data_IF_199129467525
#
_entry.id   IF_199129467525
#
_cell.length_a   1.000
_cell.length_b   1.000
_cell.length_c   1.000
_cell.angle_alpha   90.00
_cell.angle_beta   90.00
_cell.angle_gamma   90.00
#
_symmetry.space_group_name_H-M   'P 1'
#
loop_
_entity.id
_entity.type
_entity.pdbx_description
1 polymer ?
#
# COMPACT_ATOMS: atom_id res chain seq x y z
N UNK A 1 -28.22 -33.14 24.47
CA UNK A 1 -28.75 -31.97 23.58
C UNK A 1 -27.72 -31.29 23.60
N UNK A 2 -26.93 -31.14 22.38
CA UNK A 2 -25.62 -30.65 22.59
C UNK A 2 -25.98 -29.20 21.48
N UNK A 3 -26.00 -28.07 22.69
CA UNK A 3 -25.94 -26.71 21.97
C UNK A 3 -24.60 -26.67 21.24
N UNK A 4 -24.45 -26.03 19.90
CA UNK A 4 -23.53 -25.52 18.66
C UNK A 4 -23.53 -24.62 19.33
N UNK A 5 -22.47 -23.95 19.87
CA UNK A 5 -21.39 -22.73 19.81
C UNK A 5 -20.62 -22.66 18.67
N UNK A 6 -21.23 -22.20 17.74
CA UNK A 6 -20.30 -21.90 16.69
C UNK A 6 -20.38 -20.19 16.79
N UNK A 7 -18.78 -20.23 17.49
CA UNK A 7 -18.04 -19.18 17.43
C UNK A 7 -17.20 -18.89 16.18
N UNK A 8 -17.38 -17.80 15.64
CA UNK A 8 -16.34 -17.28 14.82
C UNK A 8 -14.82 -17.55 14.51
N UNK A 9 -14.32 -17.94 13.21
CA UNK A 9 -12.83 -17.75 13.41
C UNK A 9 -12.34 -16.32 13.08
N UNK A 10 -12.48 -15.58 14.02
CA UNK A 10 -11.66 -14.39 14.46
C UNK A 10 -10.66 -14.46 13.39
N UNK A 11 -10.08 -13.87 12.20
CA UNK A 11 -9.01 -13.89 11.05
C UNK A 11 -7.93 -13.66 11.61
N UNK A 12 -7.08 -14.21 12.75
CA UNK A 12 -5.74 -13.85 13.12
C UNK A 12 -4.84 -13.92 12.41
N UNK A 13 -5.36 -13.08 11.15
CA UNK A 13 -4.31 -12.66 10.55
C UNK A 13 -2.32 -12.59 10.35
N UNK A 14 -2.20 -13.77 9.95
CA UNK A 14 -0.65 -13.88 9.91
C UNK A 14 0.16 -12.60 10.00
N UNK A 15 1.66 -12.41 10.69
CA UNK A 15 2.57 -11.68 10.15
C UNK A 15 2.68 -11.15 9.17
N UNK A 16 3.10 -11.84 8.08
CA UNK A 16 3.12 -12.15 6.75
C UNK A 16 1.99 -11.77 6.01
N UNK A 17 0.84 -11.77 5.91
CA UNK A 17 -0.61 -11.81 5.55
C UNK A 17 -0.71 -9.91 6.01
N UNK A 18 -0.86 -9.55 6.98
CA UNK A 18 -0.69 -8.41 8.07
C UNK A 18 0.28 -7.23 6.89
N UNK A 19 1.79 -7.96 6.45
CA UNK A 19 2.28 -7.24 5.72
C UNK A 19 1.95 -7.34 4.32
N UNK A 20 1.74 -8.26 4.36
CA UNK A 20 1.30 -8.05 2.63
C UNK A 20 0.42 -7.01 2.12
N UNK A 21 -0.86 -7.49 3.12
CA UNK A 21 -2.17 -5.84 3.22
C UNK A 21 -1.61 -4.81 3.62
N UNK A 22 -0.92 -4.07 4.47
CA UNK A 22 -0.26 -3.01 4.14
C UNK A 22 0.48 -2.77 3.59
N UNK A 23 1.44 -3.76 2.30
CA UNK A 23 1.47 -3.29 0.48
C UNK A 23 0.20 -2.86 -0.14
N UNK A 24 -0.31 -3.62 -0.20
CA UNK A 24 -1.74 -3.93 -1.11
C UNK A 24 -2.15 -2.70 -0.70
N UNK A 25 -2.88 -2.05 0.93
CA UNK A 25 -3.03 -0.70 1.18
C UNK A 25 -2.34 0.44 0.61
N UNK A 26 -1.57 0.70 0.56
CA UNK A 26 -0.14 1.78 0.39
C UNK A 26 -0.44 1.79 -1.35
N UNK A 27 -0.43 0.59 -1.92
CA UNK A 27 -0.79 0.70 -3.75
C UNK A 27 -2.03 0.88 -4.13
N UNK A 28 -2.77 0.53 -3.58
CA UNK A 28 -4.25 1.12 -3.83
C UNK A 28 -4.76 2.30 -3.66
N UNK A 29 -4.06 3.15 -2.35
CA UNK A 29 -3.92 4.50 -1.94
C UNK A 29 -3.03 5.06 -2.97
N UNK A 30 -2.08 4.97 -3.19
CA UNK A 30 -1.24 5.38 -4.56
C UNK A 30 -2.10 5.78 -5.73
N UNK A 31 -3.04 4.02 -6.40
CA UNK A 31 -3.54 4.04 -7.32
C UNK A 31 -4.58 4.97 -7.29
N UNK A 32 -5.58 4.84 -6.17
CA UNK A 32 -6.68 5.67 -5.90
C UNK A 32 -6.16 7.43 -6.18
N UNK A 33 -5.44 7.87 -5.87
CA UNK A 33 -4.46 8.99 -5.68
C UNK A 33 -4.63 9.30 -7.60
N UNK A 34 -4.22 8.48 -8.18
CA UNK A 34 -3.40 8.61 -9.53
C UNK A 34 -4.78 9.15 -10.14
N UNK A 35 -5.69 8.06 -9.87
CA UNK A 35 -7.36 7.76 -10.67
C UNK A 35 -8.02 9.00 -10.20
N UNK A 36 -7.60 10.10 -9.59
CA UNK A 36 -8.53 11.17 -9.05
C UNK A 36 -8.05 12.36 -10.32
N UNK A 37 -7.45 11.99 -11.21
CA UNK A 37 -6.83 12.96 -12.03
C UNK A 37 -5.63 13.61 -11.76
N UNK A 38 -4.42 12.62 -11.05
CA UNK A 38 -3.39 13.27 -10.82
C UNK A 38 -2.26 12.61 -11.62
N UNK A 39 -3.10 11.38 -12.63
CA UNK A 39 -2.25 10.94 -13.92
C UNK A 39 -1.57 11.61 -14.97
N UNK A 40 -2.49 12.60 -15.25
CA UNK A 40 -1.68 13.15 -16.21
C UNK A 40 -0.63 14.50 -15.59
N UNK A 41 -0.90 14.99 -14.68
CA UNK A 41 0.59 15.76 -13.75
C UNK A 41 1.35 14.61 -13.40
N UNK A 42 1.70 13.29 -13.47
CA UNK A 42 2.61 12.69 -13.24
C UNK A 42 3.22 12.57 -14.61
N UNK A 43 2.26 12.64 -16.08
CA UNK A 43 2.91 12.23 -16.83
C UNK A 43 3.95 13.47 -17.16
N UNK A 44 3.52 14.80 -16.86
CA UNK A 44 4.56 15.67 -16.91
C UNK A 44 5.46 15.96 -16.21
N UNK A 45 5.42 15.61 -15.50
CA UNK A 45 6.61 15.42 -13.67
C UNK A 45 7.61 14.81 -14.57
N UNK A 46 7.10 13.09 -14.89
CA UNK A 46 8.10 12.50 -15.69
C UNK A 46 8.45 13.02 -16.89
N UNK A 47 8.25 13.94 -17.67
CA UNK A 47 8.53 15.36 -18.38
C UNK A 47 9.83 15.96 -18.59
N UNK A 48 10.09 16.45 -17.27
CA UNK A 48 10.80 17.48 -16.50
C UNK A 48 9.95 18.74 -16.71
N UNK A 49 8.41 18.47 -16.84
CA UNK A 49 7.97 19.99 -16.84
C UNK A 49 7.90 19.96 -15.17
N UNK A 50 6.97 21.51 -15.16
CA UNK A 50 7.05 22.12 -13.49
C UNK A 50 5.55 21.82 -12.97
N UNK A 51 5.79 21.24 -12.11
CA UNK A 51 4.41 20.48 -11.12
C UNK A 51 4.33 21.50 -10.00
N UNK A 52 2.78 21.30 -9.57
CA UNK A 52 2.62 22.10 -8.39
C UNK A 52 3.70 21.75 -7.57
N UNK A 53 4.16 22.30 -5.99
CA UNK A 53 4.34 21.50 -5.11
C UNK A 53 4.03 20.93 -4.15
N UNK A 54 2.37 21.27 -3.82
CA UNK A 54 1.45 19.97 -2.98
C UNK A 54 1.64 18.99 -3.82
N UNK A 55 1.11 18.99 -4.72
CA UNK A 55 1.02 17.78 -5.87
C UNK A 55 2.42 17.21 -5.56
N UNK A 56 3.66 17.04 -5.82
CA UNK A 56 4.74 16.66 -5.31
C UNK A 56 5.25 16.10 -4.14
N UNK A 57 5.19 16.87 -3.15
CA UNK A 57 5.07 16.39 -1.69
C UNK A 57 4.08 15.06 -1.81
N UNK A 58 2.82 15.30 -2.23
CA UNK A 58 1.98 14.04 -2.01
C UNK A 58 2.35 12.87 -2.88
N UNK A 59 2.55 13.09 -3.58
CA UNK A 59 3.28 11.88 -4.65
C UNK A 59 4.21 11.70 -3.92
N UNK A 60 5.41 11.97 -3.49
CA UNK A 60 6.86 11.69 -2.42
C UNK A 60 6.27 10.77 -1.46
N UNK A 61 5.38 11.37 -0.95
CA UNK A 61 4.87 11.04 0.85
C UNK A 61 4.29 9.69 0.62
N UNK A 62 3.69 9.05 -0.81
CA UNK A 62 2.80 8.24 -1.30
C UNK A 62 3.91 7.15 -1.28
N UNK A 63 4.83 7.39 -2.49
CA UNK A 63 6.10 6.60 -2.60
C UNK A 63 6.64 6.03 -1.37
N UNK A 64 7.47 7.21 -0.80
CA UNK A 64 8.06 6.34 0.49
C UNK A 64 7.12 5.33 1.52
N UNK A 65 5.89 6.26 1.39
CA UNK A 65 4.97 5.29 2.67
C UNK A 65 5.05 3.79 1.85
N UNK A 66 4.78 3.45 0.29
CA UNK A 66 4.96 2.34 -0.08
C UNK A 66 6.40 1.53 -0.18
N UNK A 67 7.16 2.71 -0.37
CA UNK A 67 8.36 1.59 -0.35
C UNK A 67 8.43 1.28 1.03
N UNK A 68 7.99 2.14 2.26
CA UNK A 68 8.43 1.19 3.82
C UNK A 68 7.72 0.17 3.78
N UNK A 69 6.26 -0.02 3.12
CA UNK A 69 5.85 -1.22 3.33
C UNK A 69 6.35 -2.32 2.69
N UNK A 70 6.66 -2.01 1.53
CA UNK A 70 7.58 -3.20 0.69
C UNK A 70 8.75 -3.33 1.56
N UNK A 71 9.57 -2.50 1.75
CA UNK A 71 10.78 -2.85 3.15
C UNK A 71 10.76 -3.85 3.78
N UNK A 72 9.55 -3.16 4.66
CA UNK A 72 9.11 -4.10 6.02
C UNK A 72 8.95 -5.41 5.93
N UNK A 73 7.90 -5.58 4.77
CA UNK A 73 7.71 -6.63 4.37
C UNK A 73 8.46 -7.50 3.79
N UNK A 74 10.03 -7.21 2.80
CA UNK A 74 11.03 -7.75 2.67
C UNK A 74 11.83 -8.03 3.80
N UNK A 75 11.82 -7.90 4.47
CA UNK A 75 12.75 -8.12 5.80
C UNK A 75 12.13 -9.12 6.58
N UNK A 76 10.90 -9.19 6.86
CA UNK A 76 10.21 -9.91 7.77
C UNK A 76 9.65 -11.25 7.16
N UNK A 77 9.73 -11.23 5.98
CA UNK A 77 9.13 -12.40 4.72
C UNK A 77 10.16 -13.15 4.72
N UNK A 78 10.31 -14.25 5.55
CA UNK A 78 11.32 -15.56 5.03
C UNK A 78 11.84 -15.38 3.29
N UNK A 79 13.06 -15.30 2.93
CA UNK A 79 13.21 -15.60 1.73
C UNK A 79 13.19 -17.08 1.42
N UNK A 80 12.11 -17.70 0.45
CA UNK A 80 11.84 -18.93 0.14
C UNK A 80 13.37 -19.00 -0.86
N UNK A 81 13.99 -19.89 -0.09
CA UNK A 81 15.29 -19.98 -0.91
C UNK A 81 15.24 -21.58 -1.69
#
# INVERSE_FOLDING_TARGET
>A
MNSKGGRHPMTNSTVPEKLLHAVQDRTTEMRRWLDSGNSETLMAHLHDEPVDAVWLRTYQRLGRDLMSAVGNAQEQLPRRR
#
